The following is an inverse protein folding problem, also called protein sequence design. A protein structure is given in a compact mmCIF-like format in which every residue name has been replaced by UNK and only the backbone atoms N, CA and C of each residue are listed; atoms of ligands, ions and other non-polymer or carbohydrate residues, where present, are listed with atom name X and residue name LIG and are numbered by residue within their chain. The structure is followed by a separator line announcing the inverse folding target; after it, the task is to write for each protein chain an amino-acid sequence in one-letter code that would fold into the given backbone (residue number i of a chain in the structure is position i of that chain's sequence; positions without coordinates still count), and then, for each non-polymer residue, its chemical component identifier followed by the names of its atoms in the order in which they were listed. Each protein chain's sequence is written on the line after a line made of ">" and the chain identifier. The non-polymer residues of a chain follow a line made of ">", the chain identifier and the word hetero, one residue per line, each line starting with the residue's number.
data_IF_114597339811
#
_entry.id   IF_114597339811
#
_cell.length_a   1.000
_cell.length_b   1.000
_cell.length_c   1.000
_cell.angle_alpha   90.00
_cell.angle_beta   90.00
_cell.angle_gamma   90.00
#
_symmetry.space_group_name_H-M   'P 1'
#
loop_
_entity.id
_entity.type
_entity.pdbx_description
1 polymer ?
#
# COMPACT_ATOMS: atom_id res chain seq x y z
N UNK A 1 18.08 -44.38 -70.34
CA UNK A 1 17.29 -45.90 -69.32
C UNK A 1 17.48 -45.57 -68.03
N UNK A 2 16.38 -45.74 -67.63
CA UNK A 2 15.59 -46.29 -65.96
C UNK A 2 15.99 -44.81 -65.09
N UNK A 3 15.33 -44.52 -64.29
CA UNK A 3 13.95 -45.12 -63.58
C UNK A 3 13.22 -44.22 -62.66
N UNK A 4 12.29 -43.45 -62.64
CA UNK A 4 11.63 -42.79 -61.71
C UNK A 4 10.88 -43.72 -60.68
N UNK A 5 11.31 -43.41 -59.31
CA UNK A 5 10.94 -43.57 -58.35
C UNK A 5 9.92 -42.54 -57.55
N UNK A 6 8.72 -42.63 -57.56
CA UNK A 6 8.12 -41.43 -56.52
C UNK A 6 8.28 -42.00 -55.23
N UNK A 7 8.44 -41.17 -54.22
CA UNK A 7 8.10 -41.49 -52.70
C UNK A 7 7.40 -40.17 -52.28
N UNK A 8 5.80 -40.76 -52.19
CA UNK A 8 5.33 -39.80 -51.43
C UNK A 8 5.42 -39.77 -49.86
N UNK A 9 5.77 -38.32 -49.79
CA UNK A 9 5.69 -37.58 -48.51
C UNK A 9 4.52 -36.91 -47.47
N UNK A 10 3.99 -38.01 -47.65
CA UNK A 10 2.53 -37.80 -46.66
C UNK A 10 2.56 -36.40 -45.61
N UNK A 11 2.24 -35.26 -45.33
CA UNK A 11 2.38 -34.08 -45.04
C UNK A 11 1.42 -34.07 -43.31
N UNK A 12 1.75 -34.78 -42.71
CA UNK A 12 1.17 -34.57 -41.52
C UNK A 12 0.99 -33.39 -40.81
N UNK A 13 -0.05 -32.50 -41.04
CA UNK A 13 0.07 -31.48 -40.13
C UNK A 13 -0.33 -31.57 -38.83
N UNK A 14 0.40 -31.82 -38.05
CA UNK A 14 0.63 -31.52 -36.82
C UNK A 14 0.04 -30.09 -36.16
N UNK A 15 -1.36 -30.25 -35.24
CA UNK A 15 -1.66 -28.89 -35.45
C UNK A 15 -1.26 -28.78 -33.89
N UNK A 16 -0.28 -27.85 -33.54
CA UNK A 16 0.13 -27.75 -32.30
C UNK A 16 -0.80 -26.83 -31.84
N UNK A 17 -1.68 -27.27 -30.82
CA UNK A 17 -2.66 -25.75 -30.02
C UNK A 17 -1.44 -25.49 -28.82
N UNK A 18 -0.93 -24.58 -29.23
CA UNK A 18 -0.11 -23.39 -27.79
C UNK A 18 -0.72 -23.14 -26.97
N UNK A 19 -1.55 -23.99 -25.96
CA UNK A 19 -2.06 -23.59 -24.57
C UNK A 19 -1.01 -22.34 -24.15
N UNK A 20 -0.88 -21.18 -24.56
CA UNK A 20 -0.36 -20.35 -23.67
C UNK A 20 -0.94 -20.52 -22.04
N UNK A 21 -0.24 -21.49 -21.61
CA UNK A 21 -0.29 -21.22 -19.80
C UNK A 21 1.05 -19.63 -19.95
N UNK A 22 0.31 -19.23 -19.69
CA UNK A 22 1.04 -17.92 -18.61
C UNK A 22 1.11 -18.31 -16.98
N UNK A 23 2.53 -18.89 -17.25
CA UNK A 23 3.06 -19.13 -15.71
C UNK A 23 3.36 -18.03 -15.23
N UNK A 24 2.44 -17.43 -14.32
CA UNK A 24 2.90 -16.63 -13.41
C UNK A 24 3.70 -16.83 -12.73
N UNK A 25 4.88 -16.46 -12.83
CA UNK A 25 6.34 -16.32 -12.41
C UNK A 25 5.84 -15.78 -10.78
N UNK A 26 5.76 -16.98 -9.82
CA UNK A 26 5.64 -16.72 -8.74
C UNK A 26 7.46 -16.46 -8.48
N UNK A 27 7.93 -14.90 -8.26
CA UNK A 27 9.23 -14.25 -8.16
C UNK A 27 8.85 -14.87 -6.28
N UNK A 28 9.53 -15.62 -5.89
CA UNK A 28 9.95 -15.50 -4.29
C UNK A 28 10.66 -14.89 -3.94
N UNK A 29 10.47 -13.54 -4.18
CA UNK A 29 11.09 -12.82 -3.64
C UNK A 29 10.45 -11.48 -2.51
N UNK A 30 10.73 -11.95 -1.34
CA UNK A 30 10.43 -11.23 -0.19
C UNK A 30 9.46 -10.38 -0.34
N UNK A 31 7.82 -10.48 -0.47
CA UNK A 31 6.64 -9.39 -0.79
C UNK A 31 6.17 -10.04 0.35
N UNK A 32 6.35 -10.51 1.59
CA UNK A 32 5.11 -10.57 2.43
C UNK A 32 4.22 -9.66 3.23
N UNK A 33 4.29 -8.42 2.97
CA UNK A 33 3.95 -7.53 3.15
C UNK A 33 2.21 -7.00 1.88
N UNK A 34 2.78 -7.23 0.67
CA UNK A 34 1.62 -6.58 -0.48
C UNK A 34 0.85 -7.64 -0.51
N UNK A 35 -0.49 -7.27 -0.31
CA UNK A 35 -1.46 -7.96 -0.84
C UNK A 35 -2.15 -7.41 -2.14
N UNK A 36 -1.86 -8.05 -3.20
CA UNK A 36 -2.59 -7.66 -4.87
C UNK A 36 -1.51 -6.96 -5.42
N UNK A 37 -0.58 -6.85 -5.92
CA UNK A 37 0.66 -6.05 -6.20
C UNK A 37 0.16 -5.74 -7.35
N UNK A 38 -0.86 -5.20 -8.09
CA UNK A 38 -1.55 -4.47 -9.18
C UNK A 38 -2.11 -3.22 -8.46
N UNK A 39 -1.15 -2.01 -9.07
CA UNK A 39 -1.52 -0.36 -8.79
C UNK A 39 -1.83 0.51 -9.95
N UNK A 40 -2.39 0.99 -9.81
CA UNK A 40 -2.84 1.84 -10.67
C UNK A 40 -1.81 3.30 -10.78
N UNK A 41 -1.43 3.71 -12.55
CA UNK A 41 -0.29 4.84 -12.64
C UNK A 41 -0.83 6.02 -11.59
N UNK A 42 -1.68 6.18 -11.23
CA UNK A 42 -1.89 7.40 -10.27
C UNK A 42 -1.08 7.30 -8.85
N UNK A 43 -1.39 5.97 -8.13
CA UNK A 43 -0.66 5.42 -7.10
C UNK A 43 1.07 5.20 -7.68
N UNK A 44 1.15 4.46 -8.52
CA UNK A 44 2.49 4.82 -8.69
C UNK A 44 3.61 5.52 -9.31
N UNK A 45 2.57 6.95 -9.23
CA UNK A 45 3.13 8.47 -9.41
C UNK A 45 3.32 8.90 -7.89
N UNK A 46 2.81 8.58 -7.11
CA UNK A 46 2.74 9.16 -5.92
C UNK A 46 4.06 8.22 -4.57
N UNK A 47 3.97 6.90 -5.13
CA UNK A 47 4.65 5.84 -4.23
C UNK A 47 5.08 5.07 -5.66
N UNK A 48 6.45 5.04 -5.41
CA UNK A 48 7.16 4.09 -6.64
C UNK A 48 6.62 2.56 -6.63
N UNK A 49 6.98 1.86 -7.41
CA UNK A 49 6.75 0.44 -7.12
C UNK A 49 8.06 -0.06 -6.08
N UNK A 50 8.83 0.42 -6.44
CA UNK A 50 10.69 0.02 -5.53
C UNK A 50 10.33 0.62 -3.78
N UNK A 51 9.57 2.06 -3.71
CA UNK A 51 9.20 2.73 -2.26
C UNK A 51 8.18 1.57 -1.31
N UNK A 52 7.15 0.85 -2.19
CA UNK A 52 6.17 -0.08 -1.93
C UNK A 52 6.91 -1.37 -1.36
N UNK A 53 7.65 -1.74 -2.07
CA UNK A 53 8.30 -2.80 -1.56
C UNK A 53 9.17 -3.13 -0.75
N UNK A 54 9.91 -1.69 -0.72
CA UNK A 54 10.85 -1.73 0.56
C UNK A 54 9.54 -1.53 1.91
N UNK A 55 8.64 -0.60 1.36
CA UNK A 55 7.67 -0.76 2.73
C UNK A 55 7.11 -2.23 3.57
N UNK A 56 6.72 -2.74 2.20
CA UNK A 56 6.64 -4.08 2.50
C UNK A 56 7.87 -5.24 3.17
N UNK A 57 8.66 -5.09 2.45
CA UNK A 57 9.91 -5.58 3.23
C UNK A 57 10.22 -4.87 4.78
N UNK A 58 9.92 -4.05 5.30
CA UNK A 58 9.89 -3.67 6.34
C UNK A 58 8.82 -3.93 7.00
N UNK A 59 7.74 -4.30 7.06
CA UNK A 59 6.35 -5.34 7.50
C UNK A 59 5.32 -4.21 7.68
N UNK A 60 5.79 -3.59 6.48
CA UNK A 60 4.07 -2.30 6.19
C UNK A 60 3.03 -3.50 5.48
N UNK A 61 1.81 -3.22 6.06
CA UNK A 61 0.91 -4.40 4.95
C UNK A 61 0.34 -3.39 3.96
N UNK A 62 0.64 -3.66 2.43
CA UNK A 62 0.13 -2.48 1.66
C UNK A 62 -0.77 -3.95 0.77
N UNK A 63 -2.01 -3.07 0.70
CA UNK A 63 -3.02 -3.14 -0.39
C UNK A 63 -3.73 -2.90 -1.90
N UNK A 64 -2.90 -3.51 -2.71
CA UNK A 64 -2.75 -2.93 -3.91
C UNK A 64 -4.43 -3.24 -4.44
N UNK A 65 -4.66 -2.97 -6.09
CA UNK A 65 -5.54 -3.23 -6.30
C UNK A 65 -6.41 -2.11 -6.79
N UNK A 66 -7.24 -1.35 -7.79
CA UNK A 66 -7.51 -1.02 -8.96
C UNK A 66 -8.96 -0.42 -8.94
N UNK A 67 -9.81 -0.88 -7.41
CA UNK A 67 -11.15 -0.96 -7.40
C UNK A 67 -11.38 -0.78 -5.64
N UNK A 68 -10.69 0.80 -5.05
CA UNK A 68 -10.75 0.44 -3.54
C UNK A 68 -12.04 0.94 -3.38
N UNK A 69 -12.10 0.45 -1.84
CA UNK A 69 -13.51 0.60 -1.24
C UNK A 69 -13.10 2.73 -0.94
N UNK A 70 -14.93 2.99 -0.96
CA UNK A 70 -15.20 4.69 -0.33
C UNK A 70 -14.64 4.49 0.81
N UNK A 71 -13.84 5.24 1.27
CA UNK A 71 -13.38 5.31 2.72
C UNK A 71 -13.72 6.72 3.17
N UNK A 72 -14.56 7.37 2.95
CA UNK A 72 -15.20 9.18 3.32
C UNK A 72 -15.69 8.57 4.75
N UNK A 73 -15.11 9.82 5.85
CA UNK A 73 -15.47 10.12 7.02
C UNK A 73 -14.37 10.71 7.96
N UNK A 74 -14.61 10.55 9.02
CA UNK A 74 -13.30 10.65 10.00
C UNK A 74 -13.47 10.24 10.87
N UNK A 75 -11.74 10.06 11.38
CA UNK A 75 -11.45 8.54 11.92
C UNK A 75 -10.39 9.00 13.40
N UNK A 76 -10.37 8.30 14.18
CA UNK A 76 -9.12 8.00 15.16
C UNK A 76 -8.06 6.94 14.97
N UNK A 77 -6.83 7.10 15.04
CA UNK A 77 -6.69 5.25 15.29
C UNK A 77 -6.25 5.55 16.59
N UNK A 78 -6.60 6.16 17.76
CA UNK A 78 -6.00 6.33 19.27
C UNK A 78 -4.99 5.90 19.17
N UNK A 79 -4.25 5.26 20.25
CA UNK A 79 -3.24 5.35 20.90
C UNK A 79 -2.07 4.42 19.53
N UNK A 80 -1.36 4.37 18.73
CA UNK A 80 -0.28 3.85 18.22
C UNK A 80 0.95 3.78 18.62
N UNK A 81 1.29 2.68 18.46
CA UNK A 81 2.57 1.33 18.70
C UNK A 81 3.82 1.60 17.77
N UNK A 82 4.89 1.49 17.78
CA UNK A 82 5.75 1.36 16.60
C UNK A 82 6.45 -0.21 16.56
N UNK A 83 5.78 -0.94 15.57
CA UNK A 83 5.57 -2.55 15.28
C UNK A 83 6.96 -2.45 14.79
N UNK A 84 7.69 -2.18 13.88
CA UNK A 84 8.56 -2.45 12.84
C UNK A 84 9.19 -0.92 12.71
N UNK A 85 11.03 -1.01 12.61
CA UNK A 85 11.48 0.02 11.95
C UNK A 85 12.36 -0.79 11.00
N UNK A 86 13.05 0.18 10.44
CA UNK A 86 14.30 -0.45 9.61
C UNK A 86 15.70 0.03 9.98
N UNK A 87 15.67 1.40 10.89
CA UNK A 87 16.88 1.47 12.37
C UNK A 87 17.28 0.45 12.96
N UNK A 88 16.24 -0.98 13.20
CA UNK A 88 16.43 -1.78 14.56
C UNK A 88 16.21 -0.97 15.45
N UNK A 89 17.31 -1.32 16.53
CA UNK A 89 17.57 -0.97 18.02
C UNK A 89 17.67 0.13 18.18
N UNK A 90 18.11 1.16 16.92
CA UNK A 90 19.03 2.42 17.24
C UNK A 90 17.87 3.29 16.69
N UNK A 91 16.05 2.82 16.62
CA UNK A 91 15.67 3.79 16.34
C UNK A 91 14.99 4.65 17.73
N UNK A 92 15.45 5.96 17.80
CA UNK A 92 14.66 6.85 19.36
C UNK A 92 13.67 6.56 19.45
N UNK A 93 12.38 6.31 18.29
CA UNK A 93 11.24 5.77 18.29
C UNK A 93 10.21 4.69 18.83
N UNK A 94 11.99 3.75 19.31
CA UNK A 94 11.06 2.68 19.56
C UNK A 94 10.68 2.45 21.35
N UNK A 95 10.64 3.46 21.74
CA UNK A 95 10.52 2.70 23.00
C UNK A 95 9.17 4.16 23.47
N UNK A 96 8.76 5.09 22.52
CA UNK A 96 8.47 6.46 22.44
C UNK A 96 6.70 5.80 22.44
N UNK A 97 5.63 6.19 22.78
CA UNK A 97 4.22 5.86 22.81
C UNK A 97 4.04 7.40 22.17
N UNK A 98 2.82 7.38 21.63
CA UNK A 98 1.96 8.24 20.68
C UNK A 98 0.82 7.98 20.41
N UNK A 99 0.07 9.38 20.88
CA UNK A 99 -1.38 9.64 21.57
C UNK A 99 -2.35 9.21 19.39
N UNK A 100 -1.63 9.39 18.82
CA UNK A 100 -2.22 8.74 17.56
C UNK A 100 -2.76 9.83 16.82
N UNK A 101 -3.73 9.88 15.78
CA UNK A 101 -4.22 11.21 15.10
C UNK A 101 -5.37 10.78 14.45
N UNK A 102 -5.73 12.32 14.74
CA UNK A 102 -7.19 12.19 13.53
C UNK A 102 -7.16 12.10 12.59
N UNK A 103 -8.17 11.54 11.11
CA UNK A 103 -8.23 11.86 10.11
C UNK A 103 -9.25 11.63 9.41
N UNK A 104 -9.39 13.03 8.67
CA UNK A 104 -9.91 12.93 7.51
C UNK A 104 -10.22 12.67 5.74
N UNK A 105 -10.86 12.03 5.60
CA UNK A 105 -11.17 11.70 4.13
C UNK A 105 -12.03 11.78 3.67
N UNK A 106 -11.88 12.35 2.45
CA UNK A 106 -12.70 13.50 1.25
C UNK A 106 -12.70 13.72 0.08
N UNK A 107 -13.82 13.40 -0.92
CA UNK A 107 -13.55 14.46 -1.99
C UNK A 107 -12.65 12.79 -2.91
N UNK A 108 -13.40 11.40 -2.11
CA UNK A 108 -12.67 10.34 -3.09
C UNK A 108 -13.31 10.24 -4.64
N UNK A 109 -12.48 10.12 -5.28
CA UNK A 109 -13.36 9.87 -7.20
C UNK A 109 -12.12 8.69 -7.45
N UNK A 110 -12.91 7.58 -7.91
CA UNK A 110 -11.38 6.29 -7.65
C UNK A 110 -10.38 6.39 -7.06
N UNK A 111 -9.34 6.59 -7.93
CA UNK A 111 -8.00 6.30 -6.89
C UNK A 111 -7.64 7.29 -6.29
N UNK A 112 -8.20 8.58 -6.27
CA UNK A 112 -7.59 10.35 -5.54
C UNK A 112 -9.25 10.35 -4.65
N UNK A 113 -7.99 10.86 -3.80
CA UNK A 113 -8.89 10.99 -2.35
C UNK A 113 -8.19 13.00 -1.85
N UNK A 114 -8.83 13.44 -0.97
CA UNK A 114 -7.98 14.31 -0.01
C UNK A 114 -7.73 13.64 1.22
N UNK A 115 -6.91 14.48 2.03
CA UNK A 115 -6.36 13.47 3.67
C UNK A 115 -6.42 15.07 4.54
N UNK A 116 -6.77 15.31 5.17
CA UNK A 116 -6.67 16.16 6.35
C UNK A 116 -6.19 15.40 7.78
N UNK A 117 -5.10 15.10 8.31
CA UNK A 117 -4.65 15.13 9.26
C UNK A 117 -4.19 15.53 10.29
N UNK A 118 -4.63 15.59 11.99
CA UNK A 118 -3.51 16.01 13.28
C UNK A 118 -2.73 15.35 13.76
N UNK A 119 -2.29 15.11 14.79
CA UNK A 119 -2.36 14.44 15.86
C UNK A 119 -3.26 15.12 17.13
N UNK A 120 -3.39 13.77 18.13
CA UNK A 120 -4.20 14.19 19.52
C UNK A 120 -3.49 15.02 20.20
N UNK A 121 -1.90 15.32 20.87
CA UNK A 121 -1.55 16.11 21.51
C UNK A 121 -1.80 17.51 20.81
N UNK A 122 -2.26 18.00 19.66
CA UNK A 122 -2.69 19.06 19.31
C UNK A 122 -1.23 20.17 18.85
N UNK A 123 -0.26 18.83 18.45
CA UNK A 123 0.73 19.89 17.84
C UNK A 123 1.05 20.34 16.39
N UNK A 124 1.94 20.86 16.14
CA UNK A 124 2.98 21.12 14.59
C UNK A 124 2.14 19.76 13.59
N UNK A 125 1.93 18.78 14.11
CA UNK A 125 1.50 17.64 12.60
C UNK A 125 0.55 17.52 12.52
N UNK A 126 -0.12 18.51 11.59
CA UNK A 126 -1.28 18.41 10.96
C UNK A 126 -1.06 19.38 9.40
N UNK A 127 -2.15 18.96 8.70
CA UNK A 127 -2.36 19.15 7.15
C UNK A 127 -3.23 18.93 7.14
N UNK A 128 -4.23 20.26 5.91
CA UNK A 128 -5.70 20.12 5.41
C UNK A 128 -5.51 20.01 4.04
N UNK A 129 -6.09 19.57 3.12
CA UNK A 129 -6.24 19.08 1.75
C UNK A 129 -5.35 18.48 0.62
N UNK A 130 -4.56 17.83 1.61
CA UNK A 130 -3.60 17.07 1.56
C UNK A 130 -4.07 15.79 -0.14
N UNK A 131 -3.76 16.04 -1.00
CA UNK A 131 -3.68 15.31 -2.05
C UNK A 131 -2.91 13.76 -2.21
N UNK A 132 -4.19 12.79 -1.90
CA UNK A 132 -3.80 11.40 -1.28
C UNK A 132 -4.55 10.53 -3.09
N UNK A 133 -3.67 9.26 -2.81
CA UNK A 133 -3.99 8.27 -3.85
C UNK A 133 -4.16 7.29 -3.33
N UNK A 134 -5.30 6.36 -3.49
CA UNK A 134 -5.70 4.89 -2.47
C UNK A 134 -5.57 3.58 -3.98
N UNK A 135 -5.09 2.80 -3.22
CA UNK A 135 -5.54 1.20 -3.92
C UNK A 135 -5.97 0.53 -2.94
N UNK A 136 -6.76 -0.83 -3.64
CA UNK A 136 -7.08 -1.62 -2.83
C UNK A 136 -8.55 -2.54 -3.70
N UNK A 137 -9.15 -3.21 -2.66
CA UNK A 137 -10.13 -3.89 -3.47
C UNK A 137 -10.86 -4.73 -2.45
N UNK A 138 -12.45 -4.68 -2.62
CA UNK A 138 -13.10 -5.18 -1.82
C UNK A 138 -13.07 -3.93 -0.73
N UNK A 139 -12.85 -4.68 0.59
CA UNK A 139 -12.79 -3.60 1.76
C UNK A 139 -11.63 -3.24 2.46
N UNK A 140 -10.70 -3.75 1.81
CA UNK A 140 -8.99 -3.24 1.70
C UNK A 140 -8.21 -2.33 1.14
N UNK A 141 -7.78 -1.47 2.25
CA UNK A 141 -6.78 -0.37 1.01
C UNK A 141 -5.61 -0.05 1.71
N UNK A 142 -4.71 0.96 0.61
CA UNK A 142 -4.06 1.53 1.21
C UNK A 142 -3.74 2.96 0.75
N UNK A 143 -4.24 4.26 1.99
CA UNK A 143 -3.82 5.34 1.30
C UNK A 143 -2.34 6.12 1.09
N UNK A 144 -2.17 6.76 -0.10
CA UNK A 144 -0.31 7.21 0.11
C UNK A 144 -0.40 8.40 0.04
N UNK A 145 0.21 9.18 0.54
CA UNK A 145 0.55 10.62 0.45
C UNK A 145 1.74 11.21 0.66
N UNK A 146 2.18 12.48 0.26
CA UNK A 146 3.57 12.88 1.41
C UNK A 146 2.53 13.91 2.33
N UNK A 147 3.15 13.47 3.35
CA UNK A 147 3.01 14.65 4.85
C UNK A 147 3.57 16.11 4.73
N UNK A 148 3.38 16.72 5.54
CA UNK A 148 4.12 18.06 5.48
C UNK A 148 5.68 18.14 5.37
N UNK A 149 6.54 17.43 6.08
CA UNK A 149 7.65 16.87 5.99
C UNK A 149 8.20 16.14 4.19
N UNK A 150 7.65 15.87 3.66
CA UNK A 150 7.70 15.38 2.34
C UNK A 150 8.08 13.80 2.48
N UNK A 151 7.67 13.15 3.50
CA UNK A 151 7.79 11.97 3.81
C UNK A 151 6.57 11.45 3.22
N UNK A 152 6.89 9.60 2.69
CA UNK A 152 5.52 9.22 1.89
C UNK A 152 4.99 8.32 3.39
N UNK A 153 3.84 8.45 3.17
CA UNK A 153 2.90 7.94 4.50
C UNK A 153 2.10 7.12 3.55
N UNK A 154 1.91 5.55 4.36
CA UNK A 154 0.55 4.72 3.72
C UNK A 154 -0.06 4.52 4.97
N UNK A 155 -1.56 4.12 5.19
CA UNK A 155 -2.66 4.31 5.99
C UNK A 155 -3.25 3.32 5.45
N UNK A 156 -2.93 2.24 5.86
CA UNK A 156 -3.64 0.31 5.46
C UNK A 156 -4.53 0.14 6.67
N UNK A 157 -5.21 -0.56 5.66
CA UNK A 157 -6.81 -1.31 6.68
C UNK A 157 -7.70 -1.86 5.70
N UNK A 158 -8.79 -2.39 6.82
CA UNK A 158 -10.13 -3.09 5.94
C UNK A 158 -11.33 -1.86 6.17
N UNK A 159 -12.00 -1.57 5.74
CA UNK A 159 -12.79 -0.33 6.13
C UNK A 159 -13.62 -1.95 6.42
N UNK A 160 -14.57 -1.38 7.53
CA UNK A 160 -16.16 -1.95 8.12
C UNK A 160 -17.43 -1.25 7.87
N UNK A 161 -17.18 -0.06 7.12
CA UNK A 161 -18.14 1.42 6.88
C UNK A 161 -18.18 2.47 7.88
N UNK A 162 -17.95 1.83 9.15
CA UNK A 162 -17.59 2.82 10.38
C UNK A 162 -16.20 2.79 11.08
N UNK A 163 -15.74 1.59 10.79
CA UNK A 163 -14.72 1.87 11.59
C UNK A 163 -13.27 1.26 10.12
N UNK A 164 -11.76 1.32 10.37
CA UNK A 164 -11.15 0.81 10.05
C UNK A 164 -10.39 0.14 10.21
N UNK A 165 -10.60 -1.65 10.49
CA UNK A 165 -9.80 -2.43 10.82
C UNK A 165 -8.95 -2.95 10.89
N UNK A 166 -7.60 -3.57 11.63
CA UNK A 166 -5.74 -3.75 11.54
C UNK A 166 -5.50 -2.21 10.96
N UNK A 167 -5.80 -1.42 11.46
CA UNK A 167 -5.28 -0.35 11.21
C UNK A 167 -4.28 0.36 11.30
N UNK A 168 -3.14 0.23 10.33
CA UNK A 168 -1.41 0.81 10.35
C UNK A 168 -1.21 2.03 9.71
N UNK A 169 -0.16 2.78 9.69
CA UNK A 169 0.71 3.37 9.91
C UNK A 169 1.69 3.32 8.89
N UNK A 170 2.37 3.80 8.04
CA UNK A 170 3.66 3.63 7.60
C UNK A 170 4.25 4.64 7.27
N UNK A 171 5.61 5.09 7.06
CA UNK A 171 6.32 6.49 7.13
C UNK A 171 7.49 5.75 6.72
N UNK A 172 7.85 6.36 4.81
CA UNK A 172 9.39 6.12 4.47
C UNK A 172 9.67 7.76 4.84
N UNK A 173 11.09 8.26 5.53
CA UNK A 173 11.61 9.31 5.28
C UNK A 173 12.07 9.48 3.81
N UNK A 174 11.78 10.50 3.48
CA UNK A 174 12.43 11.09 1.62
C UNK A 174 13.21 12.42 2.11
N UNK A 175 13.17 12.89 2.78
CA UNK A 175 13.91 14.40 2.86
C UNK A 175 14.49 13.89 4.52
N UNK A 176 13.65 13.33 5.78
CA UNK A 176 14.59 13.67 6.98
C UNK A 176 14.99 12.24 7.69
N UNK A 177 16.35 12.73 7.86
CA UNK A 177 17.61 11.60 8.24
C UNK A 177 16.97 10.82 9.33
N UNK A 178 17.21 9.39 9.37
CA UNK A 178 18.18 8.67 7.91
C UNK A 178 17.46 8.72 6.88
N UNK A 179 17.50 9.26 5.72
CA UNK A 179 16.89 9.22 4.54
C UNK A 179 16.29 7.57 4.33
N UNK A 180 14.85 7.16 3.53
CA UNK A 180 14.69 5.62 3.07
C UNK A 180 14.56 4.98 4.30
N UNK A 181 14.54 5.36 6.10
CA UNK A 181 14.13 4.39 7.35
C UNK A 181 12.65 4.52 6.75
N UNK A 182 12.16 3.38 7.08
CA UNK A 182 10.91 2.48 7.11
C UNK A 182 10.46 2.63 8.60
N UNK A 183 9.06 3.21 8.75
CA UNK A 183 8.83 3.05 10.60
C UNK A 183 7.12 2.83 10.19
N UNK A 184 6.90 1.45 11.14
CA UNK A 184 5.28 0.98 10.86
C UNK A 184 4.84 0.99 12.34
N UNK A 185 3.76 1.61 12.38
CA UNK A 185 2.82 2.13 13.56
C UNK A 185 1.93 1.47 13.76
N UNK A 186 1.26 0.58 14.44
CA UNK A 186 -0.23 -0.26 14.65
C UNK A 186 -0.72 0.76 16.13
N UNK A 187 -2.23 0.72 15.42
CA UNK A 187 -3.03 1.33 16.57
C UNK A 187 -2.91 0.39 17.43
N UNK A 188 -3.02 0.53 18.79
CA UNK A 188 -2.97 -0.89 19.59
C UNK A 188 -4.40 -1.38 20.05
N UNK A 189 -5.61 -0.57 19.68
CA UNK A 189 -6.77 -1.16 19.37
C UNK A 189 -7.23 -1.98 18.40
N UNK A 190 -6.12 -2.09 17.69
CA UNK A 190 -6.13 -2.58 16.41
C UNK A 190 -6.83 -1.90 14.85
N UNK A 191 -7.94 -0.96 15.69
CA UNK A 191 -8.91 -0.26 14.72
C UNK A 191 -8.67 1.71 14.59
N UNK A 192 -8.90 2.45 13.38
CA UNK A 192 -9.37 3.50 13.73
C UNK A 192 -10.65 3.65 13.66
N UNK A 193 -11.13 4.34 14.77
CA UNK A 193 -12.63 4.57 14.94
C UNK A 193 -13.31 5.81 13.65
N UNK A 194 -14.46 5.32 13.86
CA UNK A 194 -15.02 6.60 13.14
C UNK A 194 -15.24 7.59 14.03
N UNK A 195 -14.99 8.73 14.17
CA UNK A 195 -14.94 9.98 15.29
C UNK A 195 -15.81 11.48 14.86
N UNK A 196 -16.72 11.98 15.44
CA UNK A 196 -17.06 14.03 15.06
C UNK A 196 -16.06 14.24 15.41
N UNK A 197 -14.67 14.50 16.05
CA UNK A 197 -14.01 15.27 16.38
C UNK A 197 -12.94 15.55 15.32
N UNK A 198 -12.29 16.06 15.06
CA UNK A 198 -12.01 16.88 14.04
C UNK A 198 -11.14 18.22 14.02
#
# INVERSE_FOLDING_TARGET
>A
MKRTIYALCTMVCALFVMTSCSKSDDDKGGNDGIVNNNFSSEVTAVASKETIQKMAANKATIYGGTTPPRVEGYFTSGEVQLTHTSLGDNDPLKSAAFDGFYYRFYEQNGSKLKVDYRNHAGGTYAANGVNAVISGEGNKFTIFFLNKERDLVALSGEFTGDAIKNFQQSVINKVEKPVGAVRVFKSKSGYAESTREF
#
